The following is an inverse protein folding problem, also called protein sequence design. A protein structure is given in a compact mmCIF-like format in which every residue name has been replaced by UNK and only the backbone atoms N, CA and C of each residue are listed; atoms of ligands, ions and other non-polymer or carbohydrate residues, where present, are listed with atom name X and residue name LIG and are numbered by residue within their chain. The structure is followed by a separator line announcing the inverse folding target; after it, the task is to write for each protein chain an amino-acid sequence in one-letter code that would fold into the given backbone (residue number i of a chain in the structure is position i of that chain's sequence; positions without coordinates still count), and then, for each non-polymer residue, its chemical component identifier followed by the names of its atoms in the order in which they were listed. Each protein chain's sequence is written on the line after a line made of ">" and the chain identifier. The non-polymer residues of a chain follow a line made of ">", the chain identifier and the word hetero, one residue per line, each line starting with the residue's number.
data_IF_547971633947
#
_entry.id   IF_547971633947
#
_cell.length_a   1.000
_cell.length_b   1.000
_cell.length_c   1.000
_cell.angle_alpha   90.00
_cell.angle_beta   90.00
_cell.angle_gamma   90.00
#
_symmetry.space_group_name_H-M   'P 1'
#
loop_
_entity.id
_entity.type
_entity.pdbx_description
1 polymer ?
#
# COMPACT_ATOMS: atom_id res chain seq x y z
N UNK A 1 66.96 75.22 3.73
CA UNK A 1 68.36 74.22 2.86
C UNK A 1 68.06 73.09 3.56
N UNK A 2 67.95 72.05 2.98
CA UNK A 2 67.88 70.85 3.34
C UNK A 2 66.12 69.95 3.24
N UNK A 3 65.82 69.34 1.91
CA UNK A 3 65.21 68.73 1.51
C UNK A 3 64.61 67.45 2.35
N UNK A 4 63.93 66.66 2.67
CA UNK A 4 63.69 65.53 3.39
C UNK A 4 62.65 64.28 2.27
N UNK A 5 63.12 63.52 1.86
CA UNK A 5 62.36 62.39 1.19
C UNK A 5 61.21 61.76 2.33
N UNK A 6 59.64 62.17 1.61
CA UNK A 6 58.53 60.62 2.36
C UNK A 6 58.07 59.75 1.09
N UNK A 7 58.78 58.62 1.84
CA UNK A 7 58.76 57.37 1.14
C UNK A 7 57.19 56.63 1.16
N UNK A 8 56.70 56.45 0.40
CA UNK A 8 55.47 55.75 0.07
C UNK A 8 55.32 54.25 0.56
N UNK A 9 54.37 54.27 1.55
CA UNK A 9 53.75 52.99 1.94
C UNK A 9 53.08 52.30 1.42
N UNK A 10 53.23 50.85 0.89
CA UNK A 10 52.67 50.17 0.49
C UNK A 10 51.80 49.33 0.95
N UNK A 11 50.32 50.00 0.64
CA UNK A 11 49.35 49.30 1.04
C UNK A 11 48.92 47.62 0.41
N UNK A 12 48.88 46.96 1.47
CA UNK A 12 48.77 45.69 1.52
C UNK A 12 47.55 45.04 0.88
N UNK A 13 46.84 45.09 0.04
CA UNK A 13 45.25 44.60 -0.73
C UNK A 13 44.85 43.38 -0.14
N UNK A 14 44.68 43.16 0.97
CA UNK A 14 44.39 41.54 1.39
C UNK A 14 42.54 41.25 0.84
N UNK A 15 42.85 40.45 -0.19
CA UNK A 15 42.00 39.70 -1.08
C UNK A 15 41.50 38.56 0.14
N UNK A 16 40.37 39.27 0.81
CA UNK A 16 39.66 37.97 1.06
C UNK A 16 38.85 37.12 0.36
N UNK A 17 39.16 36.44 0.18
CA UNK A 17 37.99 35.00 -0.87
C UNK A 17 37.28 34.38 0.15
N UNK A 18 36.06 34.62 -0.19
CA UNK A 18 34.87 34.06 0.85
C UNK A 18 34.83 32.92 -0.31
N UNK A 19 34.76 32.05 0.09
CA UNK A 19 34.43 30.69 -0.22
C UNK A 19 32.91 30.03 0.11
N UNK A 20 32.23 30.63 -0.79
CA UNK A 20 30.79 30.47 -0.51
C UNK A 20 29.93 29.01 -1.24
N UNK A 21 30.34 27.98 0.20
CA UNK A 21 30.40 26.52 -0.07
C UNK A 21 28.36 26.66 -0.69
N UNK A 22 28.45 26.39 -1.77
CA UNK A 22 27.07 26.10 -2.67
C UNK A 22 26.74 24.59 -2.06
N UNK A 23 26.31 24.62 -0.58
CA UNK A 23 25.84 23.12 -0.21
C UNK A 23 24.56 22.57 -1.31
N UNK A 24 25.05 21.59 -2.36
CA UNK A 24 23.48 21.13 -3.02
C UNK A 24 22.92 20.41 -1.94
N UNK A 25 22.79 20.95 -1.06
CA UNK A 25 21.32 19.87 -0.09
C UNK A 25 20.29 19.75 -0.57
N UNK A 26 20.14 18.21 -1.04
CA UNK A 26 18.72 17.67 -1.65
C UNK A 26 17.78 18.84 -0.53
N UNK A 27 16.69 19.23 -0.86
CA UNK A 27 15.53 19.57 -0.16
C UNK A 27 14.30 18.51 0.71
N UNK A 28 13.84 18.37 1.05
CA UNK A 28 13.35 17.23 1.45
C UNK A 28 11.64 18.01 1.63
N UNK A 29 10.80 17.60 0.11
CA UNK A 29 9.72 18.16 0.21
C UNK A 29 8.45 17.61 0.72
N UNK A 30 7.59 17.80 1.21
CA UNK A 30 6.52 16.79 2.12
C UNK A 30 5.43 17.08 0.68
N UNK A 31 5.13 15.56 0.51
CA UNK A 31 3.79 15.42 -0.48
C UNK A 31 2.61 16.01 -0.48
N UNK A 32 2.02 17.33 1.21
CA UNK A 32 1.37 18.00 0.98
C UNK A 32 1.80 19.25 0.49
N UNK A 33 2.70 19.47 0.63
CA UNK A 33 3.31 21.27 -0.42
C UNK A 33 3.58 20.59 -2.08
N UNK A 34 3.59 19.63 -2.34
CA UNK A 34 3.79 19.20 -3.59
C UNK A 34 3.31 17.51 -3.97
N UNK A 35 1.88 17.81 -4.25
CA UNK A 35 1.46 16.78 -4.70
C UNK A 35 1.70 16.19 -5.94
N UNK A 36 2.97 16.57 -6.66
CA UNK A 36 3.17 15.82 -7.95
C UNK A 36 4.15 14.79 -7.20
N UNK A 37 4.68 14.81 -6.28
CA UNK A 37 5.90 14.17 -5.36
C UNK A 37 4.86 12.80 -5.75
N UNK A 38 3.41 12.50 -4.77
CA UNK A 38 2.93 11.13 -4.72
C UNK A 38 2.37 10.87 -6.42
N UNK A 39 1.79 12.16 -7.21
CA UNK A 39 1.29 11.13 -8.62
C UNK A 39 2.23 10.58 -9.74
N UNK A 40 3.83 10.99 -9.23
CA UNK A 40 4.50 10.38 -10.46
C UNK A 40 4.79 9.04 -9.97
N UNK A 41 4.84 8.01 -10.92
CA UNK A 41 5.81 6.95 -11.05
C UNK A 41 7.05 7.19 -10.48
N UNK A 42 7.70 6.66 -9.57
CA UNK A 42 9.23 6.74 -9.56
C UNK A 42 10.08 5.57 -10.17
N UNK A 43 8.97 4.73 -10.20
CA UNK A 43 10.10 3.60 -10.69
C UNK A 43 8.71 2.61 -11.71
N UNK A 44 8.92 1.39 -11.85
CA UNK A 44 8.49 0.27 -12.41
C UNK A 44 7.68 -0.57 -11.43
N UNK A 45 8.80 -0.42 -10.03
CA UNK A 45 8.20 -1.03 -8.70
C UNK A 45 6.20 -0.61 -8.95
N UNK A 46 5.70 -1.24 -7.61
CA UNK A 46 4.61 -1.21 -7.06
C UNK A 46 4.99 -0.43 -5.92
N UNK A 47 3.86 0.84 -6.21
CA UNK A 47 4.12 1.86 -4.96
C UNK A 47 3.05 1.61 -3.96
N UNK A 48 3.12 2.76 -3.13
CA UNK A 48 1.41 2.91 -2.46
C UNK A 48 0.49 3.53 -3.00
N UNK A 49 0.30 4.54 -3.55
CA UNK A 49 -0.14 5.40 -4.41
C UNK A 49 -1.24 4.08 -5.62
N UNK A 50 -0.25 3.20 -6.33
CA UNK A 50 -0.97 1.87 -7.13
C UNK A 50 -1.73 1.01 -6.04
N UNK A 51 -1.28 0.21 -5.22
CA UNK A 51 -2.24 0.04 -4.52
C UNK A 51 -3.40 0.22 -3.90
N UNK A 52 -3.20 1.79 -3.22
CA UNK A 52 -4.52 2.16 -2.59
C UNK A 52 -5.57 2.69 -4.16
N UNK A 53 -4.96 3.00 -5.12
CA UNK A 53 -5.82 3.24 -6.51
C UNK A 53 -6.80 1.57 -7.03
N UNK A 54 -5.54 0.47 -6.65
CA UNK A 54 -6.03 -0.90 -6.95
C UNK A 54 -7.27 -1.22 -6.06
N UNK A 55 -7.02 -1.19 -5.08
CA UNK A 55 -8.25 -1.36 -3.65
C UNK A 55 -9.25 -0.56 -3.84
N UNK A 56 -9.00 0.58 -4.23
CA UNK A 56 -10.35 1.67 -3.60
C UNK A 56 -11.08 1.36 -5.35
N UNK A 57 -10.75 0.72 -6.30
CA UNK A 57 -10.99 0.25 -7.72
C UNK A 57 -12.19 -0.96 -7.22
N UNK A 58 -11.49 -1.63 -6.69
CA UNK A 58 -11.89 -2.99 -6.04
C UNK A 58 -12.68 -3.24 -4.78
N UNK A 59 -12.60 -1.80 -4.10
CA UNK A 59 -13.87 -1.84 -3.20
C UNK A 59 -15.03 -1.01 -3.56
N UNK A 60 -14.72 0.07 -4.91
CA UNK A 60 -16.51 0.33 -5.59
C UNK A 60 -16.84 -0.60 -6.01
N UNK A 61 -16.14 -1.44 -6.48
CA UNK A 61 -16.64 -2.92 -7.36
C UNK A 61 -17.75 -3.84 -6.79
N UNK A 62 -16.74 -3.72 -5.29
CA UNK A 62 -17.82 -4.67 -4.14
C UNK A 62 -19.13 -3.80 -3.39
N UNK A 63 -18.67 -2.55 -3.42
CA UNK A 63 -20.34 -1.91 -3.64
C UNK A 63 -21.22 -1.82 -4.16
N UNK A 64 -20.76 -2.23 -5.94
CA UNK A 64 -21.51 -2.00 -6.01
C UNK A 64 -22.24 -3.45 -6.64
N UNK A 65 -21.56 -4.98 -5.51
CA UNK A 65 -21.93 -6.51 -5.98
C UNK A 65 -23.32 -6.73 -4.99
N UNK A 66 -23.93 -7.95 -5.85
CA UNK A 66 -25.08 -8.29 -4.94
C UNK A 66 -24.92 -8.76 -3.87
N UNK A 67 -23.58 -9.17 -3.16
CA UNK A 67 -23.05 -9.37 -1.78
C UNK A 67 -23.25 -8.23 -1.17
N UNK A 68 -22.97 -6.76 -1.36
CA UNK A 68 -23.11 -5.94 -0.61
C UNK A 68 -24.73 -5.60 -0.39
N UNK A 69 -25.77 -5.66 -1.35
CA UNK A 69 -26.78 -5.69 -0.99
C UNK A 69 -27.51 -6.50 0.26
N UNK A 70 -27.20 -7.82 -0.14
CA UNK A 70 -27.74 -8.98 0.75
C UNK A 70 -26.96 -8.19 2.72
N UNK A 71 -25.36 -7.85 2.59
CA UNK A 71 -25.23 -7.57 3.81
C UNK A 71 -25.96 -6.38 4.34
N UNK A 72 -26.87 -5.15 3.66
CA UNK A 72 -27.57 -4.06 3.67
C UNK A 72 -28.75 -4.66 4.41
N UNK A 73 -29.25 -5.32 3.64
CA UNK A 73 -30.88 -6.09 4.13
C UNK A 73 -30.76 -7.29 5.21
N UNK A 74 -29.63 -7.57 5.80
CA UNK A 74 -29.46 -8.92 6.73
C UNK A 74 -29.09 -8.08 8.43
N UNK A 75 -29.87 -8.60 8.90
CA UNK A 75 -30.47 -8.42 10.23
C UNK A 75 -29.98 -9.29 11.19
N UNK A 76 -29.23 -9.27 12.18
CA UNK A 76 -28.21 -8.52 12.53
C UNK A 76 -26.91 -8.48 11.24
N UNK A 77 -26.39 -7.30 10.83
CA UNK A 77 -25.54 -7.08 9.85
C UNK A 77 -24.47 -8.46 9.70
N UNK A 78 -23.67 -8.95 9.24
CA UNK A 78 -22.99 -10.38 9.36
C UNK A 78 -21.82 -9.49 9.91
N UNK A 79 -20.99 -10.64 10.36
CA UNK A 79 -20.10 -10.23 10.54
C UNK A 79 -18.74 -10.62 9.43
N UNK A 80 -17.46 -9.85 8.92
CA UNK A 80 -16.64 -10.07 8.70
C UNK A 80 -15.50 -9.86 8.72
N UNK A 81 -14.22 -10.73 8.38
CA UNK A 81 -13.14 -10.89 8.63
C UNK A 81 -12.02 -10.60 7.20
N UNK A 82 -11.26 -9.67 7.49
CA UNK A 82 -10.04 -9.45 6.51
C UNK A 82 -9.08 -10.12 6.91
N UNK A 83 -8.34 -10.99 6.21
CA UNK A 83 -7.02 -11.98 6.33
C UNK A 83 -6.51 -10.68 5.23
N UNK A 84 -5.21 -11.34 5.32
CA UNK A 84 -3.61 -10.55 5.15
C UNK A 84 -3.70 -10.97 3.46
N UNK A 85 -3.33 -9.54 2.53
CA UNK A 85 -3.65 -10.22 0.66
C UNK A 85 -2.40 -10.88 0.76
N UNK A 86 -1.83 -12.09 0.16
CA UNK A 86 -0.87 -12.60 -0.55
C UNK A 86 0.19 -11.70 -1.37
N UNK A 87 1.20 -11.41 -1.24
CA UNK A 87 1.96 -11.13 -1.73
C UNK A 87 2.73 -11.96 -2.70
N UNK A 88 2.21 -12.21 -3.91
CA UNK A 88 2.81 -13.15 -5.01
C UNK A 88 3.84 -12.09 -6.04
N UNK A 89 4.56 -11.35 -5.92
CA UNK A 89 5.56 -10.01 -6.51
C UNK A 89 6.82 -10.25 -5.99
N UNK A 90 8.02 -10.41 -7.04
CA UNK A 90 9.10 -9.68 -6.38
C UNK A 90 9.22 -8.38 -5.10
N UNK A 91 8.44 -7.78 -5.15
CA UNK A 91 8.59 -6.44 -4.46
C UNK A 91 7.89 -6.72 -3.08
N UNK A 92 8.59 -5.82 -2.54
CA UNK A 92 8.46 -5.45 -1.04
C UNK A 92 7.72 -4.51 -0.91
N UNK A 93 6.46 -5.14 -0.70
CA UNK A 93 5.17 -4.66 -1.20
C UNK A 93 4.20 -4.80 1.03
N UNK A 94 4.49 -5.64 1.77
CA UNK A 94 4.19 -5.95 2.58
C UNK A 94 3.25 -5.07 3.82
N UNK A 95 4.73 -4.16 4.20
CA UNK A 95 3.71 -3.35 4.77
C UNK A 95 2.64 -1.97 4.50
N UNK A 96 3.21 -1.87 2.84
CA UNK A 96 1.73 -1.21 2.44
C UNK A 96 0.75 -1.84 1.85
N UNK A 97 0.69 -3.23 1.43
CA UNK A 97 -0.64 -4.21 1.96
C UNK A 97 -0.94 -4.37 3.08
N UNK A 98 -0.18 -3.94 4.39
CA UNK A 98 -0.90 -3.80 5.61
C UNK A 98 -1.78 -2.69 6.16
N UNK A 99 -0.91 -1.72 5.77
CA UNK A 99 -1.74 -0.30 5.77
C UNK A 99 -3.29 -0.26 4.80
N UNK A 100 -2.79 -0.59 3.56
CA UNK A 100 -4.09 -0.87 2.59
C UNK A 100 -5.54 -1.58 3.14
N UNK A 101 -5.01 -2.38 3.88
CA UNK A 101 -5.83 -3.37 4.74
C UNK A 101 -6.39 -2.83 5.86
N UNK A 102 -5.89 -1.99 6.66
CA UNK A 102 -6.55 -0.83 7.81
C UNK A 102 -7.51 -0.02 7.23
N UNK A 103 -6.80 0.56 6.06
CA UNK A 103 -8.00 1.35 5.28
C UNK A 103 -9.58 0.96 4.12
N UNK A 104 -9.18 -0.84 4.37
CA UNK A 104 -10.39 -1.56 3.87
C UNK A 104 -11.42 -1.85 5.32
N UNK A 105 -10.61 -2.16 6.26
CA UNK A 105 -11.46 -1.84 7.79
C UNK A 105 -11.80 -0.79 7.69
N UNK A 106 -11.75 0.23 7.68
CA UNK A 106 -12.06 1.40 8.03
C UNK A 106 -13.55 1.92 6.76
N UNK A 107 -12.94 1.26 5.21
CA UNK A 107 -14.55 1.61 4.86
C UNK A 107 -15.10 0.45 4.71
N UNK A 108 -15.44 -0.72 5.34
CA UNK A 108 -16.37 -1.43 5.43
C UNK A 108 -16.98 -0.98 6.82
N UNK A 109 -16.29 -0.51 7.62
CA UNK A 109 -17.15 -0.26 8.99
C UNK A 109 -18.20 1.58 8.34
N UNK A 110 -17.54 2.16 7.69
CA UNK A 110 -17.84 3.36 7.03
C UNK A 110 -19.60 3.04 6.29
N UNK A 111 -19.62 1.90 5.63
CA UNK A 111 -20.29 1.15 5.21
C UNK A 111 -21.62 1.02 5.65
N UNK A 112 -21.44 0.55 7.20
CA UNK A 112 -22.42 0.34 7.99
C UNK A 112 -23.69 -1.18 7.59
N UNK A 113 -22.78 -1.56 6.67
CA UNK A 113 -23.34 -2.96 6.11
C UNK A 113 -22.94 -3.86 7.04
N UNK A 114 -22.41 -4.33 7.68
CA UNK A 114 -20.83 -5.05 8.67
C UNK A 114 -20.70 -4.72 9.61
N UNK A 115 -20.48 -6.11 10.47
CA UNK A 115 -19.29 -5.87 11.48
C UNK A 115 -17.82 -6.33 10.97
N UNK A 116 -16.83 -5.66 11.54
CA UNK A 116 -16.11 -6.21 11.06
C UNK A 116 -14.65 -6.90 12.54
N UNK A 117 -14.15 -7.98 11.89
CA UNK A 117 -13.11 -8.36 13.23
C UNK A 117 -11.80 -7.63 13.29
N UNK A 118 -11.28 -7.17 14.09
CA UNK A 118 -10.21 -6.57 14.59
C UNK A 118 -9.47 -7.13 14.03
N UNK A 119 -8.59 -6.76 12.76
CA UNK A 119 -7.46 -7.97 12.03
C UNK A 119 -6.29 -8.45 13.30
N UNK A 120 -5.83 -7.25 14.31
CA UNK A 120 -5.14 -7.29 15.58
C UNK A 120 -5.22 -8.63 16.12
N UNK A 121 -6.57 -8.63 16.79
CA UNK A 121 -6.97 -9.65 17.45
C UNK A 121 -6.69 -11.28 16.91
N UNK A 122 -7.47 -11.08 15.56
CA UNK A 122 -7.16 -11.83 14.53
C UNK A 122 -5.92 -12.83 14.56
N UNK A 123 -4.56 -12.17 14.13
CA UNK A 123 -3.58 -12.26 14.54
C UNK A 123 -3.14 -13.43 15.91
N UNK A 124 -3.59 -12.72 16.77
CA UNK A 124 -3.28 -13.29 18.27
C UNK A 124 -4.10 -14.51 18.18
N UNK A 125 -5.61 -14.94 17.39
CA UNK A 125 -6.13 -15.94 17.45
C UNK A 125 -5.68 -16.82 16.74
N UNK A 126 -5.24 -16.34 15.58
CA UNK A 126 -4.25 -17.38 14.49
C UNK A 126 -3.37 -17.50 15.33
N UNK A 127 -2.05 -17.19 16.00
CA UNK A 127 -1.05 -17.73 16.13
C UNK A 127 -1.54 -18.46 17.72
N UNK A 128 -2.55 -18.25 18.10
CA UNK A 128 -2.87 -19.25 19.09
C UNK A 128 -3.19 -20.51 18.58
N UNK A 129 -3.80 -21.10 17.45
CA UNK A 129 -4.06 -21.56 16.37
C UNK A 129 -3.35 -22.71 16.16
N UNK A 130 -2.40 -21.43 15.36
CA UNK A 130 -1.32 -21.94 14.28
C UNK A 130 -0.08 -22.66 15.15
N UNK A 131 0.10 -22.50 16.22
CA UNK A 131 1.28 -22.65 17.44
C UNK A 131 2.00 -24.35 16.67
N UNK A 132 1.88 -24.48 16.05
CA UNK A 132 2.11 -25.56 14.89
C UNK A 132 2.28 -25.86 13.42
N UNK A 133 1.98 -24.58 13.00
CA UNK A 133 2.30 -25.04 10.93
C UNK A 133 2.55 -23.55 10.21
N UNK A 134 3.76 -23.24 9.63
CA UNK A 134 3.81 -22.15 8.33
C UNK A 134 2.47 -22.06 7.97
N UNK A 135 1.51 -20.83 7.73
CA UNK A 135 0.69 -20.45 7.33
C UNK A 135 0.48 -19.92 6.14
N UNK A 136 0.69 -21.06 4.56
CA UNK A 136 0.11 -20.49 3.30
C UNK A 136 -1.85 -20.48 3.79
N UNK A 137 -2.57 -19.46 3.50
CA UNK A 137 -4.05 -19.38 3.52
C UNK A 137 -4.17 -20.74 2.75
N UNK A 138 -5.13 -21.62 3.54
CA UNK A 138 -5.58 -22.83 3.35
C UNK A 138 -7.15 -22.74 3.45
N UNK A 139 -7.93 -22.44 2.56
CA UNK A 139 -9.65 -22.53 2.48
C UNK A 139 -10.24 -23.55 3.31
N UNK A 140 -9.82 -24.63 3.83
CA UNK A 140 -10.08 -25.68 4.46
C UNK A 140 -10.04 -25.32 6.07
N UNK A 141 -8.78 -24.49 6.46
CA UNK A 141 -8.48 -23.99 7.54
C UNK A 141 -9.45 -22.76 8.10
N UNK A 142 -9.58 -21.32 6.54
CA UNK A 142 -10.73 -20.43 6.70
C UNK A 142 -11.97 -20.70 7.34
N UNK A 143 -12.58 -21.64 6.98
CA UNK A 143 -13.98 -22.16 7.75
C UNK A 143 -13.75 -22.23 9.36
N UNK A 144 -12.90 -22.93 9.77
CA UNK A 144 -12.30 -23.69 10.88
C UNK A 144 -12.10 -21.48 11.89
N UNK A 145 -11.17 -21.17 11.11
CA UNK A 145 -11.27 -20.26 11.68
C UNK A 145 -12.10 -18.94 11.79
N UNK A 146 -13.34 -18.74 10.95
CA UNK A 146 -14.34 -17.94 10.62
C UNK A 146 -15.08 -18.78 11.93
N UNK A 147 -15.80 -19.56 12.06
CA UNK A 147 -16.29 -20.25 13.04
C UNK A 147 -15.84 -19.60 14.77
N UNK A 148 -14.70 -19.24 14.57
CA UNK A 148 -14.34 -19.03 15.93
C UNK A 148 -14.17 -17.45 15.81
N UNK A 149 -13.88 -17.19 15.32
CA UNK A 149 -14.17 -15.54 14.80
C UNK A 149 -15.76 -15.11 14.75
N UNK A 150 -16.55 -16.11 14.61
CA UNK A 150 -17.69 -15.80 14.40
C UNK A 150 -17.98 -15.32 13.14
N UNK A 151 -17.22 -15.33 12.56
CA UNK A 151 -17.10 -14.46 10.95
C UNK A 151 -18.41 -15.11 10.12
N UNK A 152 -18.98 -14.73 9.45
CA UNK A 152 -19.54 -15.41 8.47
C UNK A 152 -19.32 -15.22 6.97
N UNK A 153 -18.47 -14.05 6.45
CA UNK A 153 -17.78 -13.86 5.42
C UNK A 153 -16.23 -13.50 5.75
N UNK A 154 -15.19 -14.44 4.64
CA UNK A 154 -13.98 -13.71 4.54
C UNK A 154 -13.44 -12.59 3.43
N UNK A 155 -12.89 -11.57 3.65
CA UNK A 155 -12.24 -11.02 2.78
C UNK A 155 -10.70 -11.36 2.52
N UNK A 156 -10.51 -11.69 1.16
CA UNK A 156 -8.81 -12.05 0.92
C UNK A 156 -8.57 -11.53 -0.04
N UNK A 157 -7.33 -11.95 -0.59
CA UNK A 157 -6.77 -11.54 -2.07
C UNK A 157 -5.64 -11.66 -2.21
N UNK A 158 -5.22 -11.50 -3.29
CA UNK A 158 -3.39 -11.29 -3.91
C UNK A 158 -3.27 -10.56 -4.57
N UNK A 159 -1.73 -10.18 -4.73
CA UNK A 159 -0.93 -8.86 -5.87
C UNK A 159 -0.26 -10.04 -6.29
N UNK A 160 0.06 -9.76 -7.78
CA UNK A 160 0.59 -10.90 -8.39
C UNK A 160 1.02 -9.96 -9.70
N UNK A 161 2.29 -10.21 -10.17
CA UNK A 161 3.09 -9.03 -10.92
C UNK A 161 3.33 -10.20 -12.31
N UNK A 162 3.39 -9.40 -13.75
CA UNK A 162 4.29 -9.82 -14.74
C UNK A 162 4.80 -8.77 -15.53
N UNK A 163 6.00 -9.36 -15.81
CA UNK A 163 7.15 -8.58 -15.81
C UNK A 163 7.27 -8.52 -17.86
N UNK A 164 7.22 -7.84 -18.17
CA UNK A 164 7.54 -8.37 -20.11
C UNK A 164 8.71 -7.17 -20.54
N UNK A 165 9.77 -7.60 -21.08
CA UNK A 165 10.74 -7.15 -21.54
C UNK A 165 11.30 -7.57 -23.28
N UNK A 166 11.55 -6.46 -24.08
CA UNK A 166 12.20 -6.66 -25.20
C UNK A 166 13.33 -5.38 -25.22
N UNK A 167 13.53 -5.24 -26.71
CA UNK A 167 14.78 -4.69 -26.44
C UNK A 167 14.93 -3.45 -26.53
N UNK A 168 13.73 -2.54 -26.72
CA UNK A 168 12.98 -1.08 -26.60
C UNK A 168 12.33 -0.83 -25.15
N UNK A 169 11.15 -1.54 -24.72
CA UNK A 169 10.39 -1.41 -23.71
C UNK A 169 10.75 -3.16 -22.70
N UNK A 170 10.46 -1.75 -21.30
CA UNK A 170 9.97 -2.85 -20.39
C UNK A 170 8.85 -2.51 -19.54
N UNK A 171 7.90 -3.61 -19.20
CA UNK A 171 6.48 -3.37 -19.26
C UNK A 171 6.49 -4.30 -17.92
N UNK A 172 5.90 -3.85 -17.19
CA UNK A 172 5.24 -4.48 -15.67
C UNK A 172 3.52 -4.24 -15.47
N UNK A 173 3.42 -5.32 -15.55
CA UNK A 173 1.94 -5.27 -14.76
C UNK A 173 1.85 -5.69 -13.44
N UNK A 174 0.99 -5.20 -12.71
CA UNK A 174 0.43 -5.26 -11.47
C UNK A 174 -1.40 -5.87 -11.12
N UNK A 175 -1.41 -6.83 -10.83
CA UNK A 175 -2.91 -7.38 -10.53
C UNK A 175 -3.35 -7.16 -9.12
N UNK A 176 -4.06 -6.75 -8.38
CA UNK A 176 -4.68 -7.15 -7.34
C UNK A 176 -6.04 -8.15 -7.45
N UNK A 177 -6.46 -9.40 -7.03
CA UNK A 177 -7.50 -9.76 -7.05
C UNK A 177 -7.87 -9.52 -5.29
N UNK A 178 -9.37 -9.54 -5.18
CA UNK A 178 -9.82 -9.70 -4.01
C UNK A 178 -11.10 -10.50 -3.99
N UNK A 179 -11.22 -11.12 -2.96
CA UNK A 179 -12.39 -11.87 -3.14
C UNK A 179 -13.15 -12.03 -1.70
N UNK A 180 -14.61 -11.91 -1.72
CA UNK A 180 -15.38 -12.29 -0.90
C UNK A 180 -15.84 -14.03 -0.46
N UNK A 181 -15.34 -14.80 -0.08
CA UNK A 181 -15.85 -15.82 0.36
C UNK A 181 -17.02 -15.90 2.01
N UNK A 182 -17.55 -16.99 1.46
CA UNK A 182 -18.70 -17.57 2.78
C UNK A 182 -17.58 -18.40 3.62
N UNK A 183 -17.49 -18.59 4.74
CA UNK A 183 -17.15 -19.17 5.78
C UNK A 183 -17.60 -20.39 5.96
N UNK A 184 -19.27 -20.53 5.92
CA UNK A 184 -19.94 -21.87 5.65
C UNK A 184 -19.45 -22.81 4.49
N UNK A 185 -19.49 -22.22 3.57
CA UNK A 185 -19.88 -23.18 2.18
C UNK A 185 -18.92 -22.90 1.64
N UNK A 186 -17.58 -22.10 1.73
CA UNK A 186 -16.79 -21.72 0.81
C UNK A 186 -16.48 -21.43 -0.36
N UNK A 187 -18.00 -20.85 -0.58
CA UNK A 187 -18.24 -19.97 -1.85
C UNK A 187 -17.62 -18.58 -1.82
N UNK A 188 -17.33 -18.28 -3.74
CA UNK A 188 -17.42 -17.17 -3.37
C UNK A 188 -18.12 -16.18 -3.78
N UNK A 189 -18.26 -15.32 -3.18
CA UNK A 189 -19.95 -14.41 -3.23
C UNK A 189 -19.28 -13.55 -4.19
N UNK A 190 -17.98 -13.17 -4.17
CA UNK A 190 -17.62 -11.69 -5.25
C UNK A 190 -15.92 -11.89 -5.46
N UNK A 191 -15.61 -11.49 -6.41
CA UNK A 191 -14.66 -11.48 -6.83
C UNK A 191 -14.64 -10.27 -7.90
N UNK A 192 -13.01 -9.49 -7.79
CA UNK A 192 -12.94 -8.24 -8.63
C UNK A 192 -11.17 -8.21 -8.94
N UNK A 193 -11.20 -7.92 -9.45
CA UNK A 193 -9.48 -7.96 -10.38
C UNK A 193 -9.50 -6.38 -10.94
N UNK A 194 -8.21 -5.62 -10.14
CA UNK A 194 -7.59 -4.39 -10.49
C UNK A 194 -6.53 -4.54 -11.11
N UNK A 195 -5.61 -3.44 -12.05
CA UNK A 195 -4.85 -3.80 -12.46
C UNK A 195 -3.93 -2.44 -13.13
N UNK A 196 -2.38 -2.47 -13.18
CA UNK A 196 -1.72 -1.01 -13.38
C UNK A 196 -0.94 -1.83 -13.73
N UNK A 197 -0.37 -1.32 -14.84
CA UNK A 197 0.46 -1.15 -15.97
C UNK A 197 1.69 -0.21 -15.64
N UNK A 198 3.03 -0.14 -15.81
CA UNK A 198 4.09 0.88 -16.01
C UNK A 198 5.09 0.28 -16.88
N UNK A 199 5.81 1.39 -17.64
CA UNK A 199 6.35 1.22 -18.58
C UNK A 199 7.91 2.04 -18.62
N UNK A 200 9.04 1.20 -19.07
CA UNK A 200 9.98 2.54 -19.24
C UNK A 200 10.22 2.21 -21.01
N UNK A 201 10.43 3.23 -21.55
CA UNK A 201 10.18 3.64 -22.85
C UNK A 201 11.56 3.96 -22.94
#
# INVERSE_FOLDING_TARGET
>A
MTLRFCSPGSWALVLTSALVSLGCGKEVVRGADDPSIDARAVSTGLDKEDIKRSLRDTLNKLRAAPVMNEWRTTNPPPIVAIFPFANSTSEHIDSSLDTILSESETWLLESNAVRVVSRQRQGEMIREVEGQQNAVFNPAHAAKYGKQLGAKFFITGKVSGNDERNDDIRRVQYFLYMQVIDVETSEIRFQAKSEITKAVK
#
